data_IF_234039183509
#
_entry.id   IF_234039183509
#
_cell.length_a   1.000
_cell.length_b   1.000
_cell.length_c   1.000
_cell.angle_alpha   90.00
_cell.angle_beta   90.00
_cell.angle_gamma   90.00
#
_symmetry.space_group_name_H-M   'P 1'
#
loop_
_entity.id
_entity.type
_entity.pdbx_description
1 polymer ?
#
# COMPACT_ATOMS: atom_id res chain seq x y z
N UNK A 1 -63.95 33.29 -31.77
CA UNK A 1 -62.74 32.74 -32.49
C UNK A 1 -61.74 33.27 -31.01
N UNK A 2 -60.96 31.71 -30.78
CA UNK A 2 -59.84 32.10 -30.10
C UNK A 2 -58.90 32.06 -30.88
N UNK A 3 -58.11 33.03 -30.85
CA UNK A 3 -56.69 33.12 -31.60
C UNK A 3 -55.72 32.42 -30.72
N UNK A 4 -55.12 31.50 -31.26
CA UNK A 4 -53.90 30.90 -30.88
C UNK A 4 -52.60 31.90 -30.68
N UNK A 5 -52.02 31.62 -29.47
CA UNK A 5 -50.32 31.00 -29.38
C UNK A 5 -49.12 32.21 -29.90
N UNK A 6 -48.71 32.63 -28.21
CA UNK A 6 -47.38 32.55 -28.93
C UNK A 6 -46.68 33.42 -27.44
N UNK A 7 -46.32 33.03 -26.94
CA UNK A 7 -44.53 33.24 -25.97
C UNK A 7 -44.36 32.06 -25.61
N UNK A 8 -43.86 31.44 -25.67
CA UNK A 8 -42.73 30.28 -25.12
C UNK A 8 -41.27 31.03 -25.05
N UNK A 9 -41.17 32.18 -23.72
CA UNK A 9 -39.96 32.35 -23.70
C UNK A 9 -39.69 31.76 -22.11
N UNK A 10 -39.61 30.73 -21.91
CA UNK A 10 -38.38 30.23 -20.71
C UNK A 10 -37.33 30.29 -21.23
N UNK A 11 -36.52 31.26 -20.49
CA UNK A 11 -34.93 31.16 -20.73
C UNK A 11 -34.30 29.85 -20.17
N UNK A 12 -33.59 29.55 -21.27
CA UNK A 12 -32.58 28.22 -20.82
C UNK A 12 -31.91 29.05 -19.59
N UNK A 13 -31.77 28.60 -18.42
CA UNK A 13 -30.28 28.54 -17.57
C UNK A 13 -29.82 27.63 -18.14
N UNK A 14 -28.26 28.28 -18.73
CA UNK A 14 -26.97 27.13 -19.17
C UNK A 14 -26.92 25.84 -17.87
N UNK A 15 -27.00 24.80 -18.04
CA UNK A 15 -26.38 23.79 -17.12
C UNK A 15 -24.78 24.27 -16.63
N UNK A 16 -25.14 24.40 -15.89
CA UNK A 16 -23.65 24.92 -14.69
C UNK A 16 -23.18 23.37 -14.41
N UNK A 17 -21.94 23.09 -14.61
CA UNK A 17 -21.08 22.25 -14.30
C UNK A 17 -21.18 22.56 -13.30
N UNK A 18 -21.82 20.97 -12.52
CA UNK A 18 -21.98 20.41 -11.47
C UNK A 18 -20.16 20.74 -10.85
N UNK A 19 -20.00 20.95 -10.11
CA UNK A 19 -18.24 20.91 -9.63
C UNK A 19 -17.93 20.06 -8.60
N UNK A 20 -19.27 19.07 -8.53
CA UNK A 20 -19.56 17.73 -8.12
C UNK A 20 -18.82 16.44 -8.72
N UNK A 21 -18.62 16.64 -9.87
CA UNK A 21 -18.30 15.79 -11.32
C UNK A 21 -16.96 15.76 -10.55
N UNK A 22 -16.01 15.71 -9.47
CA UNK A 22 -14.83 15.12 -9.46
C UNK A 22 -14.99 13.80 -9.84
N UNK A 23 -13.52 14.16 -11.04
CA UNK A 23 -13.55 12.78 -11.32
C UNK A 23 -12.91 12.23 -11.01
N UNK A 24 -13.01 11.07 -10.04
CA UNK A 24 -12.53 10.51 -9.39
C UNK A 24 -12.03 9.26 -10.21
N UNK A 25 -10.72 9.83 -10.48
CA UNK A 25 -9.88 8.42 -11.08
C UNK A 25 -9.21 7.36 -10.25
N UNK A 26 -9.74 6.96 -9.89
CA UNK A 26 -9.64 5.19 -9.55
C UNK A 26 -8.23 4.92 -10.03
N UNK A 27 -7.38 5.00 -9.94
CA UNK A 27 -6.10 4.59 -9.94
C UNK A 27 -6.04 3.38 -9.59
N UNK A 28 -6.56 2.85 -9.17
CA UNK A 28 -6.72 1.38 -8.22
C UNK A 28 -7.99 1.08 -8.38
N UNK A 29 -7.36 -0.67 -8.40
CA UNK A 29 -6.33 -1.42 -7.65
C UNK A 29 -5.40 -1.64 -9.14
N UNK A 30 -4.03 -1.66 -8.69
CA UNK A 30 -2.38 -2.02 -9.60
C UNK A 30 -2.91 -3.12 -10.75
N UNK A 31 -2.74 -3.63 -11.75
CA UNK A 31 -3.27 -4.53 -12.23
C UNK A 31 -2.02 -6.35 -11.89
N UNK A 32 -2.40 -7.18 -12.30
CA UNK A 32 -1.60 -8.39 -11.53
C UNK A 32 -0.55 -8.41 -11.70
N UNK A 33 -0.17 -7.81 -13.15
CA UNK A 33 1.04 -8.05 -13.85
C UNK A 33 1.78 -6.93 -13.02
N UNK A 34 1.36 -5.42 -12.15
CA UNK A 34 2.00 -4.44 -12.20
C UNK A 34 2.68 -4.90 -10.55
N UNK A 35 1.19 -5.94 -10.16
CA UNK A 35 1.61 -6.51 -8.64
C UNK A 35 2.80 -7.31 -8.76
N UNK A 36 2.49 -8.25 -9.47
CA UNK A 36 3.72 -9.31 -9.80
C UNK A 36 5.32 -8.15 -10.07
N UNK A 37 5.39 -7.24 -10.74
CA UNK A 37 6.40 -6.60 -10.61
C UNK A 37 6.84 -6.00 -9.31
N UNK A 38 6.12 -5.30 -8.72
CA UNK A 38 6.47 -5.18 -7.10
C UNK A 38 6.81 -6.10 -6.19
N UNK A 39 6.29 -7.42 -6.63
CA UNK A 39 6.85 -8.54 -5.93
C UNK A 39 7.88 -9.03 -6.40
N UNK A 40 8.60 -8.80 -7.66
CA UNK A 40 9.70 -9.12 -8.21
C UNK A 40 11.01 -8.24 -7.36
N UNK A 41 10.51 -7.00 -7.66
CA UNK A 41 11.46 -6.00 -7.04
C UNK A 41 11.70 -6.01 -5.53
N UNK A 42 10.71 -6.68 -5.07
CA UNK A 42 11.01 -6.77 -3.57
C UNK A 42 12.14 -8.11 -3.36
N UNK A 43 11.42 -9.13 -4.33
CA UNK A 43 12.69 -10.33 -4.14
C UNK A 43 14.24 -9.51 -4.34
N UNK A 44 14.30 -8.83 -5.92
CA UNK A 44 15.50 -8.20 -5.99
C UNK A 44 16.17 -7.53 -4.59
N UNK A 45 15.39 -6.97 -4.58
CA UNK A 45 15.93 -6.14 -3.12
C UNK A 45 15.97 -6.88 -1.86
N UNK A 46 15.45 -7.69 -1.53
CA UNK A 46 15.84 -8.68 -0.32
C UNK A 46 17.08 -9.75 -0.83
N UNK A 47 17.40 -10.08 -2.26
CA UNK A 47 18.24 -11.02 -2.48
C UNK A 47 19.55 -10.69 -2.60
N UNK A 48 19.50 -9.75 -3.41
CA UNK A 48 20.30 -8.55 -3.88
C UNK A 48 21.55 -7.96 -2.50
N UNK A 49 22.80 -8.10 -2.86
CA UNK A 49 23.36 -7.22 -1.75
C UNK A 49 23.37 -5.49 -1.91
N UNK A 50 22.94 -5.02 -0.80
CA UNK A 50 22.40 -3.58 -1.29
C UNK A 50 23.13 -3.12 0.32
N UNK A 51 22.87 -1.94 0.73
CA UNK A 51 22.74 -1.18 1.79
C UNK A 51 21.81 -1.86 2.72
N UNK A 52 20.87 -1.56 2.36
CA UNK A 52 20.06 -3.16 3.49
C UNK A 52 20.19 -4.73 4.17
N UNK A 53 20.93 -4.69 2.84
CA UNK A 53 21.45 -6.05 3.14
C UNK A 53 22.63 -6.07 3.91
N UNK A 54 23.58 -5.24 3.88
CA UNK A 54 24.96 -5.08 4.73
C UNK A 54 24.37 -4.74 5.95
N UNK A 55 23.30 -4.22 6.16
CA UNK A 55 22.63 -3.90 8.19
C UNK A 55 22.20 -5.15 8.24
N UNK A 56 21.38 -6.08 7.31
CA UNK A 56 19.94 -6.65 8.08
C UNK A 56 20.39 -8.28 7.54
N UNK A 57 21.05 -8.61 6.76
CA UNK A 57 21.62 -9.66 5.59
C UNK A 57 20.70 -9.34 4.57
N UNK A 58 20.84 -10.50 3.29
CA UNK A 58 20.23 -10.78 2.32
C UNK A 58 18.92 -12.34 2.95
N UNK A 59 18.31 -12.32 1.90
CA UNK A 59 17.15 -13.75 2.38
C UNK A 59 17.98 -14.63 0.71
N UNK A 60 17.35 -16.10 1.31
CA UNK A 60 17.18 -16.68 0.32
C UNK A 60 16.41 -16.71 -1.15
N UNK A 61 16.27 -16.84 -2.30
CA UNK A 61 15.71 -16.99 -3.04
C UNK A 61 14.06 -17.13 -3.09
N UNK A 62 13.91 -18.25 -2.20
CA UNK A 62 13.04 -19.31 -2.00
C UNK A 62 12.26 -17.87 -0.95
N UNK A 63 13.24 -17.34 0.72
CA UNK A 63 12.82 -16.89 1.23
C UNK A 63 12.01 -15.62 0.95
N UNK A 64 12.89 -14.67 -0.19
CA UNK A 64 12.39 -13.51 -0.61
C UNK A 64 11.28 -13.80 -1.69
N UNK A 65 11.57 -14.49 -2.11
CA UNK A 65 9.77 -14.69 -2.61
C UNK A 65 9.14 -14.66 -1.87
N UNK A 66 8.82 -15.96 -0.54
CA UNK A 66 7.98 -15.94 -0.06
C UNK A 66 7.60 -14.64 1.18
N UNK A 67 8.14 -14.08 1.35
CA UNK A 67 8.25 -12.68 2.09
C UNK A 67 7.66 -11.67 1.05
N UNK A 68 8.20 -11.37 0.08
CA UNK A 68 7.80 -10.92 -1.28
C UNK A 68 6.38 -10.89 -1.25
N UNK A 69 6.12 -12.18 -1.38
CA UNK A 69 4.61 -12.31 -1.96
C UNK A 69 3.43 -11.60 -0.57
N UNK A 70 4.05 -12.34 0.66
CA UNK A 70 3.37 -11.61 2.15
C UNK A 70 2.84 -10.23 2.07
N UNK A 71 4.19 -9.53 2.04
CA UNK A 71 4.37 -7.66 2.12
C UNK A 71 3.81 -7.13 1.24
N UNK A 72 3.41 -8.04 -0.02
CA UNK A 72 2.46 -7.30 -1.13
C UNK A 72 1.15 -7.49 -1.12
N UNK A 73 0.89 -8.55 -0.92
CA UNK A 73 -0.53 -9.28 -0.41
C UNK A 73 -1.08 -8.58 0.80
N UNK A 74 -0.54 -8.40 1.88
CA UNK A 74 -0.84 -7.32 3.19
C UNK A 74 -1.00 -5.89 2.58
N UNK A 75 0.20 -5.23 1.85
CA UNK A 75 0.35 -3.84 1.60
C UNK A 75 -1.17 -4.23 0.42
N UNK A 76 -1.08 -5.07 -0.24
CA UNK A 76 -2.15 -4.50 -0.97
C UNK A 76 -4.16 -4.53 -0.23
N UNK A 77 -3.74 -5.48 0.56
CA UNK A 77 -5.06 -5.61 1.73
C UNK A 77 -5.31 -4.25 2.65
N UNK A 78 -4.26 -3.91 3.23
CA UNK A 78 -4.12 -2.49 3.60
C UNK A 78 -4.78 -1.53 2.87
N UNK A 79 -4.49 -1.17 1.77
CA UNK A 79 -4.66 -0.46 0.78
C UNK A 79 -6.17 -0.29 0.23
N UNK A 80 -7.18 -1.87 0.11
CA UNK A 80 -7.95 -1.51 -0.43
C UNK A 80 -9.33 -1.25 0.61
N UNK A 81 -8.87 -0.60 1.92
CA UNK A 81 -9.69 -0.05 2.32
C UNK A 81 -9.78 1.97 2.71
N UNK A 82 -9.20 2.23 1.51
CA UNK A 82 -9.01 3.91 1.33
C UNK A 82 -9.06 3.79 0.10
N UNK A 83 -9.56 5.13 -0.50
CA UNK A 83 -10.12 5.62 -1.51
C UNK A 83 -9.53 6.13 -2.78
N UNK A 84 -8.96 6.17 -3.83
CA UNK A 84 -8.96 7.14 -4.79
C UNK A 84 -7.52 7.07 -5.02
N UNK A 85 -6.59 8.53 -4.68
CA UNK A 85 -5.23 8.58 -5.00
C UNK A 85 -4.57 7.98 -3.78
N UNK A 86 -5.50 8.47 -2.84
CA UNK A 86 -4.68 8.33 -1.34
C UNK A 86 -4.36 6.55 -1.18
N UNK A 87 -4.95 5.68 -2.04
CA UNK A 87 -4.79 4.33 -1.86
C UNK A 87 -3.46 3.85 -2.38
N UNK A 88 -3.07 4.56 -3.46
CA UNK A 88 -1.84 4.54 -4.15
C UNK A 88 -0.40 4.90 -3.05
N UNK A 89 -0.68 6.07 -1.97
CA UNK A 89 0.03 6.33 -1.02
C UNK A 89 0.10 5.12 -0.03
N UNK A 90 -1.06 4.72 0.17
CA UNK A 90 -0.94 3.50 1.60
C UNK A 90 -0.39 2.81 1.24
N UNK A 91 -0.18 1.64 0.05
CA UNK A 91 0.39 0.77 -0.45
C UNK A 91 1.37 0.98 -0.63
N UNK A 92 2.04 2.19 -0.92
CA UNK A 92 3.83 2.50 -1.10
C UNK A 92 4.01 2.21 0.33
N UNK A 93 3.38 2.76 1.60
CA UNK A 93 4.25 3.38 2.50
C UNK A 93 3.97 1.80 3.69
N UNK A 94 3.16 0.61 2.97
CA UNK A 94 2.73 -0.57 3.65
C UNK A 94 4.22 -1.75 3.14
N UNK A 95 4.35 -1.46 1.93
CA UNK A 95 5.14 -1.88 1.22
C UNK A 95 6.51 -1.96 1.98
N UNK A 96 6.78 -0.32 1.74
CA UNK A 96 8.08 0.06 2.19
C UNK A 96 8.38 -0.40 4.10
N UNK A 97 7.47 -0.11 5.15
CA UNK A 97 7.07 -0.50 6.26
C UNK A 97 7.50 -1.64 6.71
N UNK A 98 6.67 -2.61 5.30
CA UNK A 98 6.52 -3.72 6.10
C UNK A 98 8.28 -4.63 5.22
N UNK A 99 8.53 -4.37 4.03
CA UNK A 99 10.09 -4.19 3.83
C UNK A 99 11.14 -3.90 4.92
N UNK A 100 10.95 -3.15 5.74
CA UNK A 100 12.02 -2.81 6.74
C UNK A 100 11.51 -3.59 7.98
N UNK A 101 10.37 -3.99 8.29
CA UNK A 101 10.26 -4.85 9.39
C UNK A 101 10.34 -6.11 8.98
N UNK A 102 10.18 -7.02 8.11
CA UNK A 102 10.57 -8.10 7.62
C UNK A 102 12.69 -8.22 7.87
N UNK A 103 12.95 -7.28 7.05
CA UNK A 103 14.70 -7.53 7.32
C UNK A 103 14.86 -7.19 8.63
N UNK A 104 14.42 -6.07 9.25
CA UNK A 104 14.62 -6.17 10.43
C UNK A 104 14.45 -7.17 11.78
N UNK A 105 13.36 -8.04 11.30
CA UNK A 105 12.87 -9.30 12.41
C UNK A 105 13.69 -10.50 11.94
N UNK A 106 14.83 -10.45 10.86
CA UNK A 106 15.56 -11.42 10.82
C UNK A 106 16.90 -10.97 11.21
N UNK A 107 17.18 -9.99 10.81
CA UNK A 107 18.85 -9.37 11.77
C UNK A 107 18.65 -9.86 13.23
N UNK A 108 19.13 -10.78 13.96
CA UNK A 108 18.68 -11.43 14.97
C UNK A 108 18.02 -10.26 16.04
N UNK A 109 17.18 -10.94 16.39
CA UNK A 109 17.18 -10.05 18.01
C UNK A 109 17.99 -9.62 18.32
N UNK A 110 18.30 -8.29 18.59
CA UNK A 110 18.91 -7.68 19.70
C UNK A 110 18.54 -8.33 20.73
N UNK A 111 18.86 -9.52 21.66
CA UNK A 111 17.97 -9.72 23.06
C UNK A 111 17.24 -8.26 23.17
N UNK A 112 16.52 -8.31 23.43
CA UNK A 112 15.81 -6.93 24.34
C UNK A 112 16.31 -6.86 25.37
N UNK A 113 16.59 -6.70 25.86
CA UNK A 113 17.42 -6.63 27.49
C UNK A 113 16.71 -7.63 28.44
N UNK A 114 17.08 -8.72 28.73
CA UNK A 114 17.45 -9.41 29.92
C UNK A 114 17.54 -8.76 30.94
N UNK A 115 16.33 -8.63 31.53
CA UNK A 115 16.50 -8.02 33.25
C UNK A 115 15.70 -8.65 33.48
N UNK A 116 15.58 -9.71 33.93
CA UNK A 116 14.62 -10.31 35.36
C UNK A 116 15.55 -11.27 35.75
N UNK A 117 16.61 -11.03 36.27
CA UNK A 117 17.23 -11.85 37.14
C UNK A 117 17.38 -11.69 38.49
N UNK A 118 16.13 -12.14 39.45
CA UNK A 118 15.98 -12.15 40.68
C UNK A 118 15.74 -13.92 40.84
N UNK A 119 16.63 -14.59 41.77
CA UNK A 119 16.90 -14.94 43.01
C UNK A 119 16.03 -16.53 43.01
N UNK A 120 16.55 -17.45 42.59
CA UNK A 120 16.67 -18.41 43.43
C UNK A 120 16.45 -18.54 45.04
N UNK A 121 15.20 -18.87 45.80
CA UNK A 121 15.47 -19.29 46.70
C UNK A 121 14.88 -20.90 46.59
N UNK A 122 15.91 -21.41 47.62
CA UNK A 122 15.97 -22.66 47.66
C UNK A 122 15.59 -22.94 48.76
N UNK A 123 14.56 -23.87 49.15
CA UNK A 123 14.45 -24.79 50.06
C UNK A 123 13.79 -25.97 50.01
#
# INVERSE_FOLDING_TARGET
MSDTETTLEQPSTPPQPDPSAAVSFSIWPPTQRTRDAVVNRLIETLSAPSVLSKRYGTLSSDESSSAARQIEDEAFSAASSSDGIETLQVYSKEISKRMLDTVKARAAPIPSAEEGVAASVSD
#
